data_IF_579871558796
#
_entry.id   IF_579871558796
#
_cell.length_a   1.000
_cell.length_b   1.000
_cell.length_c   1.000
_cell.angle_alpha   90.00
_cell.angle_beta   90.00
_cell.angle_gamma   90.00
#
_symmetry.space_group_name_H-M   'P 1'
#
loop_
_entity.id
_entity.type
_entity.pdbx_description
1 polymer ?
#
# COMPACT_ATOMS: atom_id res chain seq x y z
N UNK A 1 9.98 -17.15 -17.82
CA UNK A 1 11.15 -17.96 -18.20
C UNK A 1 10.26 -19.56 -18.44
N UNK A 2 10.20 -19.94 -19.54
CA UNK A 2 9.59 -20.75 -19.92
C UNK A 2 10.13 -22.22 -20.24
N UNK A 3 9.85 -22.88 -19.88
CA UNK A 3 11.20 -24.45 -19.87
C UNK A 3 9.79 -25.35 -20.70
N UNK A 4 10.92 -25.84 -21.79
CA UNK A 4 9.73 -26.73 -23.10
C UNK A 4 8.68 -25.99 -23.16
N UNK A 5 8.39 -24.79 -23.68
CA UNK A 5 7.10 -23.86 -23.81
C UNK A 5 7.37 -22.89 -24.97
N UNK A 6 6.83 -22.38 -25.96
CA UNK A 6 6.78 -21.68 -26.80
C UNK A 6 7.10 -20.48 -25.82
N UNK A 7 8.81 -19.10 -26.15
CA UNK A 7 8.49 -17.79 -25.54
C UNK A 7 7.01 -16.71 -25.45
N UNK A 8 6.74 -17.11 -26.36
CA UNK A 8 4.94 -16.29 -27.07
C UNK A 8 3.87 -17.06 -25.74
N UNK A 9 3.87 -18.43 -25.10
CA UNK A 9 3.69 -18.39 -24.19
C UNK A 9 3.01 -17.59 -23.20
N UNK A 10 2.63 -16.77 -22.47
CA UNK A 10 2.21 -16.26 -21.37
C UNK A 10 1.03 -16.59 -20.27
N UNK A 11 1.24 -16.53 -18.87
CA UNK A 11 -0.09 -16.80 -18.46
C UNK A 11 -0.46 -15.34 -17.80
N UNK A 12 -1.96 -15.17 -18.35
CA UNK A 12 -2.41 -13.40 -18.10
C UNK A 12 -2.71 -13.25 -16.04
N UNK A 13 -2.85 -14.66 -15.73
CA UNK A 13 -3.19 -14.65 -14.41
C UNK A 13 -1.65 -14.22 -13.48
N UNK A 14 -0.54 -14.19 -13.99
CA UNK A 14 0.79 -13.77 -13.95
C UNK A 14 1.07 -12.60 -14.39
N UNK A 15 2.62 -11.69 -13.34
CA UNK A 15 2.37 -10.65 -14.09
C UNK A 15 3.66 -10.80 -15.18
N UNK A 16 3.22 -9.66 -16.46
CA UNK A 16 4.20 -9.57 -17.30
C UNK A 16 4.89 -8.35 -17.73
N UNK A 17 5.95 -8.41 -17.43
CA UNK A 17 6.86 -6.94 -17.82
C UNK A 17 8.15 -7.21 -17.56
N UNK A 18 9.29 -6.68 -18.98
CA UNK A 18 10.58 -7.05 -18.84
C UNK A 18 11.35 -5.75 -17.87
N UNK A 19 12.42 -6.42 -17.60
CA UNK A 19 13.45 -5.51 -16.99
C UNK A 19 14.35 -4.13 -17.79
N UNK A 20 14.87 -3.80 -17.48
CA UNK A 20 16.26 -2.98 -17.89
C UNK A 20 15.17 -2.14 -19.31
N UNK A 21 15.97 -2.38 -20.13
CA UNK A 21 15.39 -1.32 -21.35
C UNK A 21 14.32 -1.78 -21.78
N UNK A 22 13.36 -2.83 -21.42
CA UNK A 22 12.40 -3.51 -21.64
C UNK A 22 11.16 -3.21 -20.75
N UNK A 23 11.12 -2.27 -19.69
CA UNK A 23 10.32 -1.77 -18.61
C UNK A 23 10.94 -1.13 -17.78
N UNK A 24 9.98 -0.72 -16.70
CA UNK A 24 10.46 0.61 -15.57
C UNK A 24 9.87 -0.41 -14.28
N UNK A 25 9.88 -1.61 -14.27
CA UNK A 25 9.51 -2.34 -13.07
C UNK A 25 7.65 -2.27 -12.41
N UNK A 26 6.99 -1.82 -14.14
CA UNK A 26 5.61 -1.25 -13.50
C UNK A 26 5.24 -2.76 -14.90
N UNK A 27 4.90 -4.21 -14.32
CA UNK A 27 4.42 -5.00 -14.58
C UNK A 27 2.97 -5.09 -15.32
N UNK A 28 2.35 -5.59 -16.43
CA UNK A 28 1.23 -5.33 -16.75
C UNK A 28 0.65 -7.04 -16.37
N UNK A 29 -0.42 -7.19 -17.05
CA UNK A 29 -1.14 -8.53 -16.63
C UNK A 29 -1.42 -8.69 -15.42
N UNK A 30 -1.21 -9.28 -14.23
CA UNK A 30 -2.14 -9.56 -13.57
C UNK A 30 -1.43 -8.24 -12.56
N UNK A 31 -0.15 -7.74 -12.41
CA UNK A 31 -0.09 -6.85 -11.76
C UNK A 31 -0.54 -5.24 -12.29
N UNK A 32 -1.05 -5.42 -13.55
CA UNK A 32 -2.16 -4.26 -13.41
C UNK A 32 -2.70 -3.24 -12.46
N UNK A 33 -3.03 -3.86 -11.54
CA UNK A 33 -3.63 -3.41 -10.68
C UNK A 33 -2.85 -2.86 -9.93
N UNK A 34 -2.03 -2.63 -9.78
CA UNK A 34 -0.97 -2.07 -8.98
C UNK A 34 -0.08 -0.76 -9.21
N UNK A 35 -0.86 -0.74 -10.82
CA UNK A 35 -0.11 0.95 -11.58
C UNK A 35 -1.33 1.59 -11.55
N UNK A 36 -3.09 0.71 -11.31
CA UNK A 36 -3.96 1.05 -12.15
C UNK A 36 -4.76 1.93 -10.27
N UNK A 37 -4.43 1.55 -9.31
CA UNK A 37 -4.59 1.95 -7.75
C UNK A 37 -3.53 2.28 -7.02
N UNK A 38 -3.50 3.20 -6.40
CA UNK A 38 -2.64 3.66 -4.69
C UNK A 38 -3.46 3.59 -3.78
N UNK A 39 -2.76 2.95 -2.65
CA UNK A 39 -3.21 1.89 -1.61
C UNK A 39 -3.65 3.51 -0.88
N UNK A 40 -4.55 3.69 0.05
CA UNK A 40 -5.22 4.64 1.11
C UNK A 40 -5.64 3.34 2.00
N UNK A 41 -4.95 3.88 3.21
CA UNK A 41 -4.62 3.29 4.61
C UNK A 41 -5.54 4.73 6.06
N UNK A 42 -6.25 4.00 6.35
CA UNK A 42 -6.83 4.55 7.47
C UNK A 42 -6.91 3.88 8.51
N UNK A 43 -6.66 5.00 10.14
CA UNK A 43 -7.39 4.48 10.96
C UNK A 43 -8.39 5.32 11.33
N UNK A 44 -9.50 4.54 11.86
CA UNK A 44 -10.71 5.14 12.22
C UNK A 44 -11.29 4.84 13.73
N UNK A 45 -11.72 6.03 14.56
CA UNK A 45 -12.19 5.58 15.74
C UNK A 45 -13.37 6.15 15.75
N UNK A 46 -15.06 6.04 15.95
CA UNK A 46 -15.99 6.53 16.06
C UNK A 46 -16.11 7.81 16.79
N UNK A 47 -15.50 7.37 17.72
CA UNK A 47 -15.31 8.47 18.74
C UNK A 47 -14.15 9.12 19.07
N UNK A 48 -14.15 10.44 19.69
CA UNK A 48 -12.56 11.39 20.21
C UNK A 48 -12.62 11.35 21.79
N UNK A 49 -11.39 10.45 22.01
CA UNK A 49 -11.54 9.77 23.01
C UNK A 49 -9.78 10.67 23.57
N UNK A 50 -9.68 10.70 25.20
CA UNK A 50 -8.12 10.63 25.45
C UNK A 50 -7.82 9.41 25.57
N UNK A 51 -6.66 9.03 25.43
CA UNK A 51 -6.19 7.84 25.98
C UNK A 51 -5.94 7.45 27.63
N UNK A 52 -6.05 6.17 27.56
CA UNK A 52 -6.57 5.80 29.03
C UNK A 52 -4.95 6.38 30.05
N UNK A 53 -3.42 6.20 29.25
CA UNK A 53 -2.57 6.47 29.70
C UNK A 53 -2.13 7.66 28.84
N UNK A 54 -1.65 8.70 29.84
CA UNK A 54 -1.31 10.27 28.50
C UNK A 54 0.06 9.80 28.62
N UNK A 55 1.04 9.97 27.60
CA UNK A 55 2.66 10.42 27.20
C UNK A 55 2.87 11.43 28.82
N UNK A 56 4.12 10.79 28.69
CA UNK A 56 4.81 11.83 30.09
C UNK A 56 5.21 13.19 29.31
N UNK A 57 4.62 14.16 30.35
CA UNK A 57 4.70 15.36 30.25
C UNK A 57 3.53 16.10 29.56
N UNK A 58 2.50 15.45 29.38
CA UNK A 58 0.94 16.04 29.03
C UNK A 58 0.10 16.24 30.48
N UNK A 59 -0.26 17.53 31.04
CA UNK A 59 -0.54 18.02 31.66
C UNK A 59 -2.21 18.64 31.37
N UNK A 60 -3.10 18.38 31.12
CA UNK A 60 -4.54 19.13 30.03
C UNK A 60 -5.36 19.67 31.32
N UNK A 61 -4.76 19.41 32.72
CA UNK A 61 -5.52 20.31 33.95
C UNK A 61 -5.06 21.70 34.15
N UNK A 62 -4.77 22.19 33.15
CA UNK A 62 -4.28 23.53 33.47
C UNK A 62 -5.13 24.58 32.31
N UNK A 63 -5.93 24.35 31.81
CA UNK A 63 -6.91 24.83 30.56
C UNK A 63 -8.57 25.44 31.19
N UNK A 64 -8.17 25.15 32.81
CA UNK A 64 -10.03 25.55 33.17
C UNK A 64 -9.76 27.31 34.27
N UNK A 65 -9.15 27.58 33.54
CA UNK A 65 -8.97 29.16 34.02
C UNK A 65 -9.41 30.20 33.13
N UNK A 66 -10.66 30.53 33.01
CA UNK A 66 -11.15 31.91 32.72
C UNK A 66 -12.92 31.26 32.84
#
# INVERSE_FOLDING_TARGET
MNWNKPLTGAASTAPFGGIGASGNHRPGAWYAADYCAWPMASLESPELTLPETLSPGLDFRQGTAR
#
